data_IF_300039238667
#
_entry.id   IF_300039238667
#
_cell.length_a   1.000
_cell.length_b   1.000
_cell.length_c   1.000
_cell.angle_alpha   90.00
_cell.angle_beta   90.00
_cell.angle_gamma   90.00
#
_symmetry.space_group_name_H-M   'P 1'
#
loop_
_entity.id
_entity.type
_entity.pdbx_description
1 polymer ?
#
# COMPACT_ATOMS: atom_id res chain seq x y z
N UNK A 1 -55.67 15.57 -40.20
CA UNK A 1 -54.25 15.53 -39.16
C UNK A 1 -53.07 16.05 -39.66
N UNK A 2 -53.03 17.10 -39.26
CA UNK A 2 -51.67 17.75 -39.41
C UNK A 2 -50.55 17.56 -38.52
N UNK A 3 -49.67 17.33 -39.57
CA UNK A 3 -48.16 16.43 -38.88
C UNK A 3 -47.82 17.65 -38.24
N UNK A 4 -47.18 17.01 -36.56
CA UNK A 4 -46.93 17.93 -36.11
C UNK A 4 -45.70 18.78 -36.27
N UNK A 5 -44.86 20.12 -36.10
CA UNK A 5 -43.99 20.90 -36.37
C UNK A 5 -42.67 19.71 -36.38
N UNK A 6 -41.91 19.63 -37.03
CA UNK A 6 -40.32 19.46 -36.86
C UNK A 6 -39.58 20.04 -36.29
N UNK A 7 -39.23 19.59 -34.53
CA UNK A 7 -38.39 20.14 -33.54
C UNK A 7 -37.26 20.39 -34.73
N UNK A 8 -36.52 21.65 -34.71
CA UNK A 8 -35.06 21.87 -35.21
C UNK A 8 -34.22 21.25 -34.35
N UNK A 9 -33.59 19.99 -34.96
CA UNK A 9 -32.52 19.42 -34.27
C UNK A 9 -31.41 20.78 -33.57
N UNK A 10 -31.16 20.83 -32.23
CA UNK A 10 -29.99 21.49 -31.98
C UNK A 10 -28.79 21.45 -32.52
N UNK A 11 -28.68 22.18 -33.47
CA UNK A 11 -26.97 22.33 -34.29
C UNK A 11 -25.79 22.14 -33.34
N UNK A 12 -25.23 20.99 -33.21
CA UNK A 12 -23.99 20.49 -32.04
C UNK A 12 -22.80 21.22 -32.71
N UNK A 13 -22.54 22.33 -32.28
CA UNK A 13 -21.52 23.12 -33.16
C UNK A 13 -20.08 22.07 -32.52
N UNK A 14 -19.08 22.76 -33.13
CA UNK A 14 -17.47 21.70 -33.64
C UNK A 14 -17.19 22.01 -31.87
N UNK A 15 -17.58 23.37 -31.29
CA UNK A 15 -17.05 23.61 -29.68
C UNK A 15 -17.65 22.86 -28.72
N UNK A 16 -19.26 22.34 -29.01
CA UNK A 16 -19.84 21.83 -28.45
C UNK A 16 -19.12 19.64 -28.70
N UNK A 17 -18.98 19.36 -29.96
CA UNK A 17 -18.15 18.25 -30.17
C UNK A 17 -16.51 18.14 -29.52
N UNK A 18 -15.65 19.34 -29.25
CA UNK A 18 -14.74 19.30 -29.13
C UNK A 18 -14.69 19.30 -26.99
N UNK A 19 -15.64 20.22 -26.90
CA UNK A 19 -16.29 20.30 -25.17
C UNK A 19 -16.41 18.44 -24.45
N UNK A 20 -17.35 17.80 -25.64
CA UNK A 20 -17.44 16.99 -25.09
C UNK A 20 -16.34 15.59 -24.88
N UNK A 21 -15.96 16.02 -26.51
CA UNK A 21 -14.42 15.25 -26.56
C UNK A 21 -13.55 15.24 -25.60
N UNK A 22 -13.53 16.23 -25.16
CA UNK A 22 -12.36 16.65 -23.86
C UNK A 22 -13.15 16.03 -22.32
N UNK A 23 -14.48 16.10 -22.61
CA UNK A 23 -15.16 16.23 -21.30
C UNK A 23 -15.00 14.55 -21.17
N UNK A 24 -14.45 13.69 -22.44
CA UNK A 24 -14.69 12.31 -22.29
C UNK A 24 -12.96 11.52 -22.76
N UNK A 25 -12.13 12.59 -22.63
CA UNK A 25 -10.88 12.12 -22.78
C UNK A 25 -10.19 12.19 -21.70
N UNK A 26 -10.36 10.46 -21.13
CA UNK A 26 -9.62 9.79 -20.16
C UNK A 26 -8.02 10.03 -20.48
N UNK A 27 -7.33 11.04 -19.48
CA UNK A 27 -5.96 10.70 -19.42
C UNK A 27 -5.94 9.68 -18.64
N UNK A 28 -4.78 9.09 -19.10
CA UNK A 28 -3.93 8.04 -17.65
C UNK A 28 -3.80 8.56 -16.28
N UNK A 29 -3.62 10.13 -16.70
CA UNK A 29 -3.21 11.05 -15.37
C UNK A 29 -4.29 11.23 -14.46
N UNK A 30 -5.49 10.88 -14.87
CA UNK A 30 -6.63 11.51 -14.37
C UNK A 30 -6.72 12.83 -13.85
N UNK A 31 -6.49 13.75 -14.69
CA UNK A 31 -5.93 14.99 -13.84
C UNK A 31 -7.45 15.90 -13.49
N UNK A 32 -8.08 15.45 -13.91
CA UNK A 32 -9.79 16.06 -13.38
C UNK A 32 -9.55 15.69 -12.40
N UNK A 33 -9.77 14.02 -11.96
CA UNK A 33 -9.85 13.28 -10.73
C UNK A 33 -9.00 14.10 -9.53
N UNK A 34 -7.33 14.16 -9.99
CA UNK A 34 -6.52 14.44 -8.84
C UNK A 34 -7.05 16.05 -8.54
N UNK A 35 -7.05 16.83 -9.51
CA UNK A 35 -7.77 18.07 -8.67
C UNK A 35 -9.07 18.25 -7.85
N UNK A 36 -9.81 17.27 -7.96
CA UNK A 36 -10.83 17.27 -7.46
C UNK A 36 -9.91 16.72 -5.68
N UNK A 37 -9.07 15.79 -5.64
CA UNK A 37 -8.81 15.17 -4.61
C UNK A 37 -7.67 16.04 -4.11
N UNK A 38 -6.90 17.10 -4.69
CA UNK A 38 -6.49 18.14 -4.03
C UNK A 38 -7.00 18.84 -3.30
N UNK A 39 -8.12 19.54 -3.66
CA UNK A 39 -8.75 20.73 -3.56
C UNK A 39 -9.18 20.60 -1.86
N UNK A 40 -9.28 19.03 -1.37
CA UNK A 40 -9.56 19.01 0.10
C UNK A 40 -8.84 18.99 0.95
N UNK A 41 -7.39 19.41 0.61
CA UNK A 41 -6.50 19.71 1.57
C UNK A 41 -5.46 21.17 0.94
N UNK A 42 -5.65 21.33 0.06
CA UNK A 42 -4.50 22.47 -0.98
C UNK A 42 -5.30 23.64 -1.11
N UNK A 43 -5.69 24.63 -0.80
CA UNK A 43 -6.17 25.81 -1.15
C UNK A 43 -5.86 26.05 -2.66
N UNK A 44 -4.47 26.01 -2.98
CA UNK A 44 -4.09 25.61 -4.48
C UNK A 44 -4.02 24.01 -5.50
N UNK A 45 -5.11 23.86 -5.85
CA UNK A 45 -4.62 22.21 -6.14
C UNK A 45 -4.20 21.71 -7.26
N UNK A 46 -3.97 23.42 -8.30
CA UNK A 46 -2.81 23.41 -9.52
C UNK A 46 -1.63 23.38 -9.38
N UNK A 47 -1.10 24.01 -8.28
CA UNK A 47 -0.09 24.18 -7.79
C UNK A 47 0.37 23.14 -7.24
N UNK A 48 -0.27 22.36 -6.21
CA UNK A 48 -0.04 21.27 -5.95
C UNK A 48 0.26 20.12 -6.76
N UNK A 49 -0.55 20.24 -8.16
CA UNK A 49 -0.08 19.08 -9.16
C UNK A 49 0.82 19.18 -9.48
N UNK A 50 0.97 20.55 -10.29
CA UNK A 50 2.43 21.09 -10.33
C UNK A 50 3.61 20.84 -9.80
N UNK A 51 3.41 20.70 -7.97
CA UNK A 51 4.70 19.99 -7.11
C UNK A 51 4.67 18.64 -7.20
N UNK A 52 4.01 18.21 -7.56
CA UNK A 52 3.88 16.76 -7.50
C UNK A 52 4.39 15.94 -8.90
N UNK A 53 4.68 16.94 -9.90
CA UNK A 53 5.66 16.86 -11.25
C UNK A 53 6.98 16.93 -11.30
N UNK A 54 7.50 18.06 -9.94
CA UNK A 54 8.50 18.70 -9.87
C UNK A 54 9.43 17.33 -9.29
N UNK A 55 10.82 17.37 -9.79
CA UNK A 55 11.65 16.32 -9.57
C UNK A 55 12.10 16.70 -7.93
N UNK A 56 12.24 15.59 -7.06
CA UNK A 56 12.24 15.49 -5.47
C UNK A 56 14.11 16.47 -5.76
N UNK A 57 14.43 16.99 -4.67
CA UNK A 57 15.54 17.65 -3.95
C UNK A 57 16.99 16.64 -4.49
N UNK A 58 17.11 15.39 -4.58
CA UNK A 58 17.61 14.64 -5.29
C UNK A 58 17.47 14.29 -6.55
N UNK A 59 16.95 14.65 -7.71
CA UNK A 59 16.68 15.04 -8.75
C UNK A 59 16.35 13.58 -9.25
N UNK A 60 15.66 13.00 -8.20
CA UNK A 60 15.04 11.98 -8.03
C UNK A 60 13.61 11.66 -8.93
N UNK A 61 13.06 11.34 -9.63
CA UNK A 61 11.78 11.28 -10.13
C UNK A 61 11.17 10.27 -8.86
N UNK A 62 11.18 9.48 -8.18
CA UNK A 62 11.15 8.56 -6.70
C UNK A 62 10.86 9.10 -5.70
N UNK A 63 9.79 9.04 -4.60
CA UNK A 63 9.96 10.21 -3.85
C UNK A 63 11.25 8.78 -2.43
N UNK A 64 11.67 9.66 -1.95
CA UNK A 64 13.18 8.92 -0.89
C UNK A 64 12.06 8.53 0.15
N UNK A 65 12.58 7.52 1.17
CA UNK A 65 12.05 6.94 1.95
C UNK A 65 11.80 8.24 3.35
N UNK A 66 10.48 8.83 3.86
CA UNK A 66 10.81 9.52 4.91
C UNK A 66 11.33 8.98 6.52
N UNK A 67 11.71 9.67 7.06
CA UNK A 67 12.73 8.94 8.39
C UNK A 67 11.26 8.56 8.78
N UNK A 68 11.77 7.29 8.99
CA UNK A 68 10.42 6.54 9.93
C UNK A 68 10.57 6.72 11.37
N UNK A 69 9.96 6.85 12.16
CA UNK A 69 9.65 6.74 13.57
C UNK A 69 9.77 5.65 13.96
N UNK A 70 11.04 5.78 15.29
CA UNK A 70 11.31 4.55 16.26
C UNK A 70 9.89 3.77 16.63
N UNK A 71 10.73 2.53 16.25
CA UNK A 71 9.55 1.23 17.39
C UNK A 71 8.93 1.67 18.49
N UNK A 72 9.72 2.18 19.50
CA UNK A 72 9.28 2.90 20.61
C UNK A 72 8.60 4.03 20.70
N UNK A 73 8.44 5.00 20.12
CA UNK A 73 8.04 6.47 19.52
C UNK A 73 6.87 5.61 19.12
N UNK A 74 6.25 4.65 18.26
CA UNK A 74 4.86 4.26 18.02
C UNK A 74 4.08 3.40 19.18
N UNK A 75 4.86 3.01 19.84
CA UNK A 75 4.42 2.32 21.18
C UNK A 75 3.90 3.53 22.09
N UNK A 76 4.43 4.70 22.42
CA UNK A 76 4.54 5.51 23.65
C UNK A 76 3.53 6.48 23.13
N UNK A 77 3.39 6.24 21.38
CA UNK A 77 2.42 7.63 21.04
C UNK A 77 1.21 6.91 19.83
N UNK A 78 0.05 5.90 20.03
CA UNK A 78 -0.35 4.70 19.09
C UNK A 78 -1.36 6.01 18.00
N UNK A 79 -1.53 7.06 18.57
CA UNK A 79 -2.01 8.03 17.74
C UNK A 79 -0.90 8.61 16.82
N UNK A 80 0.36 8.63 16.81
CA UNK A 80 1.54 9.14 15.87
C UNK A 80 1.43 8.46 13.89
N UNK A 81 0.98 7.19 14.04
CA UNK A 81 0.84 6.48 12.84
C UNK A 81 0.02 7.19 12.02
N UNK A 82 -1.37 7.44 13.03
CA UNK A 82 -2.85 8.30 12.27
C UNK A 82 -2.02 9.35 12.01
N UNK A 83 -1.94 10.55 13.14
CA UNK A 83 -1.39 11.73 12.53
C UNK A 83 -0.79 12.00 11.53
N UNK A 84 0.70 11.08 11.38
CA UNK A 84 1.52 10.96 10.32
C UNK A 84 0.64 10.55 8.77
N UNK A 85 -0.01 10.15 8.45
CA UNK A 85 -1.12 9.18 7.75
C UNK A 85 -1.99 10.62 7.34
N UNK A 86 -2.50 10.97 7.86
CA UNK A 86 -3.57 12.60 7.77
C UNK A 86 -2.45 13.70 7.27
N UNK A 87 -1.86 13.76 8.43
CA UNK A 87 -0.66 15.10 8.01
C UNK A 87 0.15 14.32 6.68
N UNK A 88 0.60 13.59 5.93
CA UNK A 88 0.79 13.16 4.85
C UNK A 88 0.07 13.04 3.87
N UNK A 89 -1.64 13.26 3.99
CA UNK A 89 -2.83 12.75 3.39
C UNK A 89 -2.60 11.98 1.87
N UNK A 90 -1.59 10.54 2.80
CA UNK A 90 -1.47 9.31 2.14
C UNK A 90 -2.75 8.59 1.77
N UNK A 91 -3.88 8.77 2.46
CA UNK A 91 -5.18 7.89 1.41
C UNK A 91 -5.49 8.57 -0.31
N UNK A 92 -5.46 10.06 0.35
CA UNK A 92 -6.24 10.75 -1.11
C UNK A 92 -4.91 10.62 -2.16
N UNK A 93 -3.08 10.68 -1.72
CA UNK A 93 -2.46 10.79 -2.82
C UNK A 93 -2.18 9.64 -3.44
N UNK A 94 -2.45 8.43 -2.76
CA UNK A 94 -2.63 6.79 -3.33
C UNK A 94 -3.82 6.76 -4.41
N UNK A 95 -4.69 7.86 -4.70
CA UNK A 95 -5.71 7.73 -5.71
C UNK A 95 -5.07 8.47 -6.85
N UNK A 96 -4.08 9.67 -6.82
CA UNK A 96 -3.48 10.25 -7.67
C UNK A 96 -2.52 10.22 -8.36
N UNK A 97 -2.70 9.51 -9.68
CA UNK A 97 -1.44 8.69 -10.57
C UNK A 97 -0.46 9.24 -10.78
N UNK A 98 0.25 10.55 -10.53
CA UNK A 98 1.10 11.04 -10.25
C UNK A 98 1.98 10.86 -9.44
N UNK A 99 1.63 11.09 -8.18
CA UNK A 99 1.98 11.24 -7.10
C UNK A 99 2.29 9.22 -6.90
N UNK A 100 1.43 8.20 -7.47
CA UNK A 100 1.62 7.02 -7.09
C UNK A 100 2.96 6.68 -8.19
N UNK A 101 3.06 7.21 -9.52
CA UNK A 101 4.27 6.92 -10.15
C UNK A 101 5.25 7.47 -9.72
N UNK A 102 5.40 7.85 -8.57
CA UNK A 102 6.71 7.92 -7.86
C UNK A 102 6.89 7.71 -6.43
N UNK A 103 5.52 6.76 -5.92
CA UNK A 103 5.65 6.10 -4.83
C UNK A 103 6.60 4.93 -4.92
N UNK A 104 7.38 4.18 -3.90
CA UNK A 104 8.21 3.19 -3.80
C UNK A 104 7.47 1.85 -2.70
N UNK A 105 8.27 0.70 -3.42
CA UNK A 105 7.49 -0.49 -2.93
C UNK A 105 8.20 -0.28 -1.31
N UNK A 106 9.10 0.42 -1.13
CA UNK A 106 9.90 0.02 0.18
C UNK A 106 9.36 1.52 0.93
N UNK A 107 8.68 2.42 0.54
CA UNK A 107 7.96 3.49 0.97
C UNK A 107 6.51 2.78 1.40
N UNK A 108 6.19 2.19 0.83
CA UNK A 108 4.82 1.28 1.50
C UNK A 108 5.40 0.30 2.58
N UNK A 109 6.13 -0.50 2.15
CA UNK A 109 6.98 -1.29 3.59
C UNK A 109 7.17 -0.89 4.79
N UNK A 110 7.38 0.69 4.77
CA UNK A 110 7.78 1.36 6.12
C UNK A 110 6.05 2.24 6.78
N UNK A 111 5.30 2.62 5.47
CA UNK A 111 3.45 2.48 6.12
C UNK A 111 3.53 1.30 6.72
N UNK A 112 3.55 0.02 6.09
CA UNK A 112 2.85 -1.11 6.32
C UNK A 112 3.62 -1.08 7.90
N UNK A 113 5.03 -0.68 8.32
CA UNK A 113 5.55 -1.23 9.22
C UNK A 113 4.69 0.23 10.64
N UNK A 114 5.03 0.81 10.35
CA UNK A 114 3.94 2.18 10.75
C UNK A 114 2.81 1.57 11.51
N UNK A 115 1.89 1.23 10.45
CA UNK A 115 0.43 0.02 10.88
C UNK A 115 0.94 -0.66 11.99
N UNK A 116 1.51 -1.65 11.51
CA UNK A 116 1.64 -2.83 12.72
C UNK A 116 2.49 -2.43 13.79
N UNK A 117 3.26 -1.64 13.93
CA UNK A 117 3.48 -0.80 15.30
C UNK A 117 2.36 0.10 16.02
N UNK A 118 1.20 0.08 15.36
CA UNK A 118 0.52 0.97 15.96
C UNK A 118 -0.79 0.19 16.49
N UNK A 119 -0.31 -0.73 16.69
CA UNK A 119 -1.12 -2.31 17.10
C UNK A 119 -2.72 -2.10 16.41
N UNK A 120 -3.63 -2.99 17.41
CA UNK A 120 -4.96 -3.29 16.99
C UNK A 120 -5.76 -2.68 15.90
N UNK A 121 -5.59 -1.10 16.50
CA UNK A 121 -6.30 0.39 15.94
C UNK A 121 -5.72 0.50 14.52
N UNK A 122 -4.56 0.23 14.02
CA UNK A 122 -4.52 0.55 12.80
C UNK A 122 -4.10 -0.66 11.84
N UNK A 123 -4.46 -1.45 12.52
CA UNK A 123 -4.84 -3.41 11.66
C UNK A 123 -5.45 -2.65 10.50
N UNK A 124 -6.47 -2.09 10.14
CA UNK A 124 -7.30 -1.95 8.81
C UNK A 124 -6.25 -1.69 7.87
N UNK A 125 -5.17 -0.29 8.50
CA UNK A 125 -4.36 0.07 7.30
C UNK A 125 -3.27 -0.90 6.30
N UNK A 126 -3.25 -2.31 7.37
CA UNK A 126 -2.61 -2.99 6.95
C UNK A 126 -3.32 -3.63 5.51
N UNK A 127 -4.45 -3.70 5.47
CA UNK A 127 -5.27 -4.23 4.44
C UNK A 127 -5.34 -3.10 3.61
N UNK A 128 -5.29 -2.13 3.73
CA UNK A 128 -5.40 -0.80 2.77
C UNK A 128 -4.31 -0.90 2.05
N UNK A 129 -3.08 -0.78 2.80
CA UNK A 129 -1.70 -0.58 1.65
C UNK A 129 -1.46 -2.15 1.75
N UNK A 130 -1.72 -3.19 1.50
CA UNK A 130 -1.59 -4.77 1.45
C UNK A 130 -2.36 -4.80 -0.17
N UNK A 131 -3.31 -3.79 -0.22
CA UNK A 131 -4.19 -3.70 -1.64
C UNK A 131 -4.07 -2.71 -2.56
N UNK A 132 -2.98 -1.54 -2.36
CA UNK A 132 -2.71 -0.60 -2.67
C UNK A 132 -1.36 -1.07 -2.91
N UNK A 133 -0.63 -2.28 -2.50
CA UNK A 133 0.73 -2.34 -2.85
C UNK A 133 0.41 -3.35 -4.06
N UNK A 134 -0.73 -3.94 -4.00
CA UNK A 134 -1.19 -5.62 -4.34
C UNK A 134 -1.35 -5.03 -6.11
N UNK A 135 -1.99 -3.73 -6.38
CA UNK A 135 -2.53 -3.10 -7.67
C UNK A 135 -1.38 -2.10 -8.19
N UNK A 136 0.00 -2.43 -7.55
CA UNK A 136 0.95 -1.56 -8.82
C UNK A 136 1.60 -2.45 -9.34
N UNK A 137 1.22 -2.47 -10.27
CA UNK A 137 1.40 -3.52 -11.54
C UNK A 137 2.98 -3.30 -12.31
N UNK A 138 3.68 -2.47 -11.51
CA UNK A 138 4.92 -2.25 -12.30
C UNK A 138 6.43 -2.94 -11.83
N UNK A 139 6.66 -3.24 -13.05
CA UNK A 139 8.23 -4.06 -12.35
C UNK A 139 8.61 -3.85 -11.40
N UNK A 140 9.19 -2.59 -11.02
CA UNK A 140 9.56 -1.86 -10.03
C UNK A 140 9.34 -2.42 -8.63
N UNK A 141 7.88 -2.90 -8.49
CA UNK A 141 7.12 -3.39 -7.74
C UNK A 141 6.63 -4.70 -7.08
N UNK A 142 7.66 -5.67 -8.00
CA UNK A 142 7.65 -6.76 -7.72
C UNK A 142 8.61 -7.09 -6.52
N UNK A 143 7.94 -7.82 -5.59
CA UNK A 143 8.10 -8.44 -4.49
C UNK A 143 10.09 -9.03 -4.30
N UNK A 144 10.80 -9.70 -5.35
CA UNK A 144 11.58 -9.70 -5.43
C UNK A 144 13.18 -8.74 -5.92
N UNK A 145 12.37 -7.73 -6.47
CA UNK A 145 12.94 -6.43 -6.58
C UNK A 145 12.88 -5.20 -5.20
N UNK A 146 12.75 -5.28 -4.57
CA UNK A 146 12.71 -4.89 -3.57
C UNK A 146 14.30 -4.18 -2.99
N UNK A 147 14.70 -3.78 -2.80
CA UNK A 147 16.33 -3.45 -2.37
C UNK A 147 16.22 -3.54 -0.65
N UNK A 148 17.24 -4.68 -0.40
CA UNK A 148 17.72 -4.33 0.55
C UNK A 148 17.70 -2.73 1.87
N UNK A 149 16.88 -2.67 2.47
CA UNK A 149 16.97 -1.37 3.32
C UNK A 149 18.45 -1.08 4.23
N UNK A 150 18.77 -1.89 4.86
CA UNK A 150 20.02 -2.23 5.44
C UNK A 150 19.49 -1.38 6.83
N UNK A 151 18.23 -1.71 7.61
CA UNK A 151 17.92 -0.89 8.37
C UNK A 151 18.61 -1.07 9.82
N UNK A 152 18.94 0.34 10.42
CA UNK A 152 19.98 0.09 11.35
C UNK A 152 19.36 -0.13 12.96
N UNK A 153 17.84 -0.29 12.51
CA UNK A 153 16.84 -0.32 13.92
C UNK A 153 16.88 -2.01 13.86
N UNK A 154 17.04 -2.99 15.00
CA UNK A 154 16.99 -4.36 14.37
C UNK A 154 15.12 -4.97 14.68
N UNK A 155 14.33 -3.82 15.25
CA UNK A 155 13.05 -4.09 15.74
C UNK A 155 12.27 -4.05 14.13
N UNK A 156 12.53 -2.79 13.67
CA UNK A 156 12.16 -2.26 12.69
C UNK A 156 13.08 -3.16 10.90
N UNK A 157 13.81 -3.67 10.95
CA UNK A 157 14.13 -4.19 9.73
C UNK A 157 13.23 -6.01 10.25
N UNK A 158 13.30 -6.70 11.14
CA UNK A 158 12.64 -7.65 11.58
C UNK A 158 11.82 -7.69 10.66
N UNK A 159 10.57 -6.74 11.15
CA UNK A 159 9.24 -6.37 10.73
C UNK A 159 9.17 -6.00 9.47
N UNK A 160 10.04 -5.59 8.91
CA UNK A 160 9.98 -5.05 7.06
C UNK A 160 10.33 -6.81 6.39
N UNK A 161 11.10 -7.58 6.95
CA UNK A 161 11.01 -8.88 6.33
C UNK A 161 10.17 -9.15 6.12
N UNK A 162 9.17 -9.45 7.87
CA UNK A 162 7.74 -10.09 8.31
C UNK A 162 6.99 -10.06 7.30
N UNK A 163 7.13 -8.70 7.33
CA UNK A 163 5.84 -7.83 6.12
C UNK A 163 6.10 -8.13 4.94
N UNK A 164 7.10 -7.98 4.41
CA UNK A 164 7.78 -8.95 3.16
C UNK A 164 7.16 -10.35 2.76
N UNK A 165 7.35 -11.41 3.82
CA UNK A 165 6.97 -12.30 3.87
C UNK A 165 5.71 -12.84 4.18
N UNK A 166 4.76 -11.84 4.79
CA UNK A 166 3.45 -11.97 4.56
C UNK A 166 2.49 -11.24 3.40
N UNK A 167 3.06 -10.73 2.62
CA UNK A 167 3.13 -10.12 1.29
C UNK A 167 3.21 -11.19 0.06
N UNK A 168 3.88 -11.89 0.12
CA UNK A 168 4.17 -13.11 -0.51
C UNK A 168 3.11 -14.21 -0.69
N UNK A 169 3.05 -14.41 0.94
CA UNK A 169 1.71 -15.18 0.91
C UNK A 169 0.95 -15.01 0.36
N UNK A 170 0.06 -13.71 0.81
CA UNK A 170 -0.94 -13.22 0.62
C UNK A 170 -1.33 -12.85 -0.66
N UNK A 171 -0.23 -12.63 -1.52
CA UNK A 171 -0.38 -12.33 -3.00
C UNK A 171 -0.21 -13.86 -3.90
N UNK A 172 0.79 -14.45 -3.35
CA UNK A 172 0.49 -15.86 -4.33
C UNK A 172 -0.81 -16.47 -4.12
N UNK A 173 -1.57 -16.81 -3.02
CA UNK A 173 -2.91 -16.70 -2.87
C UNK A 173 -3.78 -16.10 -3.40
N UNK A 174 -4.03 -14.72 -3.83
CA UNK A 174 -4.54 -13.55 -4.28
C UNK A 174 -4.38 -14.77 -6.30
N UNK A 175 -3.03 -14.77 -6.45
CA UNK A 175 -3.00 -15.09 -7.68
C UNK A 175 -3.53 -16.57 -7.95
N UNK A 176 -3.11 -17.11 -6.87
CA UNK A 176 -3.91 -18.65 -6.48
C UNK A 176 -5.35 -18.24 -7.27
N UNK A 177 -5.96 -17.61 -6.14
CA UNK A 177 -7.87 -17.36 -6.57
C UNK A 177 -7.88 -16.51 -8.07
N UNK A 178 -7.36 -16.13 -8.47
CA UNK A 178 -7.52 -15.75 -10.49
C UNK A 178 -7.24 -14.00 -10.18
N UNK A 179 -7.14 -13.82 -8.85
CA UNK A 179 -6.86 -11.65 -8.94
C UNK A 179 -5.87 -11.44 -9.57
N UNK A 180 -5.59 -10.51 -10.78
CA UNK A 180 -4.76 -9.95 -10.88
C UNK A 180 -4.40 -8.32 -10.22
N UNK A 181 -2.87 -8.02 -10.47
CA UNK A 181 -2.36 -6.79 -10.61
C UNK A 181 -3.48 -5.83 -11.30
N UNK A 182 -3.07 -5.92 -11.97
CA UNK A 182 -3.72 -5.44 -12.77
C UNK A 182 -5.51 -4.79 -13.27
N UNK A 183 -5.69 -5.38 -12.24
CA UNK A 183 -7.40 -5.87 -12.15
C UNK A 183 -8.10 -6.81 -13.25
N UNK A 184 -7.21 -7.27 -14.37
CA UNK A 184 -8.08 -8.35 -15.73
C UNK A 184 -7.79 -9.83 -14.59
N UNK A 185 -9.09 -9.71 -13.54
CA UNK A 185 -9.07 -10.92 -12.74
C UNK A 185 -9.17 -12.16 -13.97
N UNK A 186 -8.78 -13.36 -13.82
CA UNK A 186 -9.49 -14.65 -14.29
C UNK A 186 -10.32 -14.77 -13.60
N UNK A 187 -11.59 -15.47 -14.70
CA UNK A 187 -12.75 -15.73 -14.13
C UNK A 187 -12.93 -16.88 -14.13
N UNK A 188 -13.31 -17.84 -12.53
CA UNK A 188 -12.98 -19.40 -12.57
C UNK A 188 -14.32 -20.29 -14.04
N UNK A 189 -12.99 -20.40 -14.86
CA UNK A 189 -13.44 -21.23 -15.63
C UNK A 189 -13.32 -22.92 -15.57
N UNK A 190 -12.46 -23.47 -15.81
CA UNK A 190 -11.48 -24.59 -15.61
C UNK A 190 -10.92 -25.27 -13.73
N UNK A 191 -11.31 -24.18 -13.23
CA UNK A 191 -10.99 -23.71 -11.64
C UNK A 191 -11.94 -23.65 -10.96
N UNK A 192 -12.56 -24.59 -10.48
CA UNK A 192 -13.89 -24.07 -9.48
C UNK A 192 -13.59 -24.08 -7.90
N UNK A 193 -12.61 -23.96 -7.25
CA UNK A 193 -12.24 -24.23 -6.28
C UNK A 193 -12.81 -25.88 -5.64
N UNK A 194 -13.24 -26.97 -5.95
CA UNK A 194 -13.62 -27.61 -5.42
C UNK A 194 -12.89 -28.36 -5.63
N UNK A 195 -12.34 -29.35 -7.07
CA UNK A 195 -12.23 -30.21 -7.80
C UNK A 195 -10.25 -29.52 -8.48
N UNK A 196 -10.34 -27.96 -8.81
CA UNK A 196 -9.46 -26.96 -9.49
C UNK A 196 -9.42 -26.30 -8.51
N UNK A 197 -8.56 -26.44 -7.78
CA UNK A 197 -9.09 -24.94 -6.28
C UNK A 197 -8.25 -23.96 -7.04
N UNK A 198 -7.34 -23.69 -8.04
CA UNK A 198 -6.46 -22.64 -8.54
C UNK A 198 -6.12 -22.51 -9.50
N UNK A 199 -6.71 -21.40 -9.73
CA UNK A 199 -5.84 -20.56 -11.76
C UNK A 199 -4.43 -20.68 -11.57
N UNK A 200 -4.33 -20.58 -13.53
CA UNK A 200 -2.91 -20.64 -13.31
C UNK A 200 -2.09 -19.48 -12.90
N UNK A 201 -1.32 -19.54 -12.72
CA UNK A 201 -0.13 -18.38 -11.65
C UNK A 201 1.73 -18.57 -12.27
N UNK A 202 2.07 -17.06 -12.75
CA UNK A 202 3.64 -17.80 -11.90
C UNK A 202 3.44 -17.17 -10.42
N UNK A 203 4.09 -18.29 -9.54
CA UNK A 203 4.45 -17.81 -7.97
C UNK A 203 5.36 -16.55 -8.05
N UNK A 204 5.35 -15.34 -7.13
CA UNK A 204 6.39 -14.60 -6.96
C UNK A 204 6.72 -15.20 -6.12
N UNK A 205 8.10 -14.81 -6.00
CA UNK A 205 9.39 -14.81 -5.01
C UNK A 205 10.11 -13.36 -4.66
N UNK A 206 10.27 -13.76 -2.95
CA UNK A 206 11.04 -12.92 -2.71
C UNK A 206 13.11 -12.41 -2.72
N UNK A 207 13.37 -11.13 -2.55
CA UNK A 207 14.91 -11.34 -2.54
C UNK A 207 15.52 -11.84 -1.50
N UNK A 208 16.89 -12.26 -1.43
CA UNK A 208 17.01 -13.16 -0.25
C UNK A 208 17.42 -12.58 0.97
N UNK A 209 17.33 -10.93 0.83
CA UNK A 209 17.47 -10.58 2.21
C UNK A 209 16.48 -11.00 3.22
N UNK A 210 15.50 -10.85 3.56
CA UNK A 210 14.37 -11.02 4.53
C UNK A 210 15.00 -12.60 5.02
N UNK A 211 14.90 -13.30 3.98
CA UNK A 211 15.76 -14.85 4.82
C UNK A 211 16.77 -14.59 5.83
N UNK A 212 17.53 -13.95 5.58
CA UNK A 212 18.90 -13.17 6.59
C UNK A 212 19.06 -12.81 7.39
N UNK A 213 17.57 -11.69 7.86
CA UNK A 213 17.14 -11.00 8.87
C UNK A 213 16.84 -12.05 10.28
N UNK A 214 17.96 -11.99 11.42
CA UNK A 214 17.70 -12.78 12.38
C UNK A 214 16.28 -12.24 12.77
N UNK A 215 16.11 -13.09 14.46
CA UNK A 215 15.11 -12.70 15.38
C UNK A 215 15.40 -11.91 15.72
N UNK A 216 14.52 -10.65 16.50
CA UNK A 216 15.54 -9.69 16.96
C UNK A 216 15.59 -10.22 18.86
N UNK A 217 16.81 -9.93 19.02
CA UNK A 217 17.53 -10.62 20.30
C UNK A 217 16.30 -10.23 21.79
N UNK A 218 15.81 -11.11 22.38
CA UNK A 218 14.94 -11.21 23.23
C UNK A 218 15.16 -10.01 24.58
N UNK A 219 16.64 -10.22 25.11
CA UNK A 219 17.43 -9.41 25.99
C UNK A 219 17.25 -7.69 25.46
N UNK A 220 17.70 -7.31 24.71
CA UNK A 220 17.22 -6.21 23.87
C UNK A 220 15.76 -5.45 23.87
N UNK A 221 15.10 -6.54 23.41
CA UNK A 221 13.69 -5.96 23.56
C UNK A 221 13.28 -5.65 24.39
N UNK A 222 13.59 -6.38 26.03
CA UNK A 222 13.48 -6.19 27.04
C UNK A 222 14.10 -5.01 27.67
N UNK A 223 14.82 -4.71 26.89
CA UNK A 223 15.63 -3.50 27.53
C UNK A 223 15.14 -2.35 26.83
N UNK A 224 14.82 -2.51 25.90
CA UNK A 224 14.59 -1.19 24.63
C UNK A 224 12.70 -1.12 24.87
N UNK A 225 11.75 -1.68 24.83
CA UNK A 225 10.87 -1.91 24.84
C UNK A 225 10.11 -2.02 26.44
N UNK A 226 8.79 -0.92 26.60
CA UNK A 226 8.03 -1.07 28.08
C UNK A 226 7.73 -2.54 28.42
N UNK A 227 7.37 -2.93 29.53
CA UNK A 227 7.49 -3.99 30.11
C UNK A 227 5.80 -4.65 29.03
N UNK A 228 5.17 -3.61 29.48
CA UNK A 228 3.61 -4.38 29.07
C UNK A 228 3.50 -4.36 28.13
N UNK A 229 4.69 -4.28 26.61
CA UNK A 229 4.33 -4.65 25.11
C UNK A 229 5.37 -6.00 25.21
N UNK A 230 5.89 -6.97 26.21
CA UNK A 230 6.30 -7.80 26.47
C UNK A 230 5.83 -8.95 26.95
N UNK A 231 5.30 -9.98 26.30
CA UNK A 231 5.20 -11.02 27.13
C UNK A 231 6.02 -12.39 27.50
N UNK A 232 5.53 -13.07 28.25
CA UNK A 232 5.84 -14.13 29.50
C UNK A 232 7.11 -14.98 28.81
N UNK A 233 6.86 -14.61 27.25
CA UNK A 233 8.12 -15.58 26.33
C UNK A 233 9.02 -14.50 25.78
N UNK A 234 8.86 -13.31 26.34
CA UNK A 234 9.79 -12.25 25.69
C UNK A 234 9.76 -12.00 24.47
N UNK A 235 8.66 -12.38 23.70
CA UNK A 235 8.37 -11.34 22.49
C UNK A 235 7.61 -10.43 22.51
N UNK A 236 7.57 -9.27 21.42
CA UNK A 236 7.49 -8.30 20.61
C UNK A 236 5.70 -8.37 20.64
N UNK A 237 4.78 -7.56 21.82
CA UNK A 237 3.44 -7.95 21.94
C UNK A 237 2.66 -6.66 21.09
N UNK A 238 2.62 -6.60 19.71
CA UNK A 238 1.86 -5.51 18.81
C UNK A 238 0.28 -5.80 18.70
N UNK A 239 -0.03 -7.33 18.93
CA UNK A 239 -1.27 -7.13 18.76
C UNK A 239 -1.83 -8.62 19.33
N UNK A 240 -3.21 -8.27 19.89
CA UNK A 240 -3.80 -8.88 21.13
C UNK A 240 -3.95 -10.61 20.68
N UNK A 241 -4.24 -11.03 19.42
CA UNK A 241 -4.21 -12.51 18.64
C UNK A 241 -3.27 -12.92 18.04
N UNK A 242 -2.31 -12.20 18.12
CA UNK A 242 -0.72 -11.95 17.11
C UNK A 242 -0.05 -13.23 17.55
N UNK A 243 -0.04 -14.71 16.81
CA UNK A 243 0.49 -15.48 16.79
C UNK A 243 0.70 -16.41 15.23
N UNK A 244 0.91 -15.40 14.29
CA UNK A 244 1.51 -15.31 12.93
C UNK A 244 2.79 -15.99 12.85
N UNK A 245 3.22 -16.99 12.48
CA UNK A 245 4.72 -18.32 12.49
C UNK A 245 5.73 -17.24 11.97
N UNK A 246 5.00 -16.25 11.05
CA UNK A 246 6.24 -15.34 10.03
C UNK A 246 6.75 -14.43 11.01
N UNK A 247 5.67 -13.84 11.93
CA UNK A 247 6.20 -13.10 12.62
C UNK A 247 7.06 -13.58 14.29
N UNK A 248 6.22 -14.55 14.86
CA UNK A 248 6.76 -15.62 15.67
C UNK A 248 8.59 -15.75 15.82
N UNK A 249 8.79 -16.30 14.34
CA UNK A 249 9.76 -16.99 14.06
C UNK A 249 10.73 -15.71 14.04
N UNK A 250 10.09 -14.35 14.48
CA UNK A 250 11.44 -12.79 14.67
C UNK A 250 11.44 -12.21 15.80
N UNK A 251 10.78 -13.04 17.03
CA UNK A 251 10.35 -12.89 18.27
C UNK A 251 9.38 -11.37 18.39
N UNK A 252 8.56 -11.38 17.41
CA UNK A 252 7.37 -10.34 17.40
C UNK A 252 5.85 -11.67 17.44
N UNK A 253 5.19 -10.57 18.80
CA UNK A 253 3.64 -11.51 18.42
C UNK A 253 2.58 -10.15 17.47
N UNK A 254 2.22 -10.97 16.33
CA UNK A 254 1.75 -10.03 15.55
C UNK A 254 0.73 -11.31 14.84
N UNK A 255 -0.62 -10.07 13.93
CA UNK A 255 -1.04 -10.91 13.72
C UNK A 255 -1.16 -10.42 11.94
N UNK A 256 -0.87 -11.75 10.75
CA UNK A 256 -1.04 -11.30 9.15
C UNK A 256 -2.18 -11.43 8.87
N UNK A 257 -3.53 -11.46 9.79
CA UNK A 257 -5.04 -11.86 8.86
C UNK A 257 -5.32 -10.85 8.11
N UNK A 258 -4.82 -9.30 8.49
CA UNK A 258 -5.13 -8.27 7.59
C UNK A 258 -4.25 -7.78 6.34
N UNK A 259 -3.20 -8.91 5.93
CA UNK A 259 -2.89 -9.18 4.44
C UNK A 259 -3.47 -9.98 3.66
N UNK A 260 -4.42 -11.16 4.41
CA UNK A 260 -5.64 -11.60 3.45
C UNK A 260 -6.37 -11.00 3.22
N UNK A 261 -7.47 -9.95 4.31
CA UNK A 261 -9.08 -9.52 3.66
C UNK A 261 -8.61 -8.26 3.45
N UNK A 262 -9.54 -8.45 2.23
CA UNK A 262 -9.97 -6.69 1.69
C UNK A 262 -11.18 -5.78 2.75
#
# INVERSE_FOLDING_TARGET
MSTPPRRPRPKITWWMRIKHRLRYLESPLALRGSIIRLRHRHKHPYLALLRLCMPTATFSWSYPVPTPPSPLALIENPDLGWERRYDNNIKSLETVPIWRSRDTPLRCLYRLYEAIMGGDEMLPVVGYETEYFFRQGRRAWELHRIPDPRDPDPIRYALLACILESLLDSFNWRLSIGMRRDGNHIPPTNWDGVNNPYAPYEPMTLPSWPQQVPPVDKQYLKDVMPERVIDSQGLLMLHTDGKDEIFTKRNIAATGHKFWTI
#
